data_IF_185971846495
#
_entry.id   IF_185971846495
#
_cell.length_a   1.000
_cell.length_b   1.000
_cell.length_c   1.000
_cell.angle_alpha   90.00
_cell.angle_beta   90.00
_cell.angle_gamma   90.00
#
_symmetry.space_group_name_H-M   'P 1'
#
loop_
_entity.id
_entity.type
_entity.pdbx_description
1 polymer ?
#
# COMPACT_ATOMS: atom_id res chain seq x y z
N UNK A 1 -22.97 -9.17 1.24
CA UNK A 1 -21.98 -9.21 0.82
C UNK A 1 -21.21 -8.33 0.80
N UNK A 2 -19.95 -8.93 1.31
CA UNK A 2 -18.86 -7.93 1.42
C UNK A 2 -17.30 -8.77 0.46
N UNK A 3 -16.40 -7.48 0.36
CA UNK A 3 -15.23 -8.16 -0.15
C UNK A 3 -14.53 -7.44 0.93
N UNK A 4 -13.84 -8.08 1.71
CA UNK A 4 -12.25 -7.35 2.71
C UNK A 4 -11.41 -7.24 1.28
N UNK A 5 -10.42 -5.31 1.07
CA UNK A 5 -10.11 -5.63 -0.21
C UNK A 5 -8.58 -5.48 0.21
N UNK A 6 -8.13 -5.70 1.98
CA UNK A 6 -6.95 -5.34 2.47
C UNK A 6 -6.44 -6.18 3.59
N UNK A 7 -6.05 -7.16 4.05
CA UNK A 7 -5.90 -7.80 5.91
C UNK A 7 -4.42 -8.42 5.16
N UNK A 8 -3.82 -9.01 6.16
CA UNK A 8 -2.74 -9.62 6.72
C UNK A 8 -3.03 -10.75 7.51
N UNK A 9 -3.59 -12.15 6.78
CA UNK A 9 -3.65 -13.20 7.36
C UNK A 9 -2.71 -14.37 7.91
N UNK A 10 -1.87 -14.00 7.32
CA UNK A 10 -0.43 -14.59 7.83
C UNK A 10 0.08 -13.81 8.78
N UNK A 11 -0.24 -13.06 9.41
CA UNK A 11 0.31 -12.44 10.53
C UNK A 11 0.08 -13.48 11.91
N UNK A 12 1.25 -13.64 12.70
CA UNK A 12 1.51 -14.38 13.58
C UNK A 12 -0.13 -14.97 14.45
N UNK A 13 -0.45 -13.21 14.77
CA UNK A 13 -1.84 -12.77 15.59
C UNK A 13 -3.12 -13.80 15.28
N UNK A 14 -2.68 -14.40 14.29
CA UNK A 14 -3.94 -15.71 13.34
C UNK A 14 -3.76 -17.29 13.51
N UNK A 15 -2.27 -16.93 13.92
CA UNK A 15 -1.72 -18.61 13.88
C UNK A 15 -2.58 -19.67 14.64
N UNK A 16 -3.01 -19.56 15.59
CA UNK A 16 -3.56 -20.45 16.54
C UNK A 16 -4.79 -20.27 16.33
N UNK A 17 -5.75 -19.73 15.64
CA UNK A 17 -7.08 -19.61 14.95
C UNK A 17 -7.77 -19.03 13.75
N UNK A 18 -6.78 -19.44 13.27
CA UNK A 18 -6.72 -18.83 11.57
C UNK A 18 -8.22 -19.28 10.66
N UNK A 19 -8.47 -20.91 10.96
CA UNK A 19 -9.72 -21.34 10.56
C UNK A 19 -11.34 -20.70 11.29
N UNK A 20 -11.14 -20.63 12.47
CA UNK A 20 -12.74 -19.98 13.29
C UNK A 20 -12.20 -18.43 13.13
N UNK A 21 -11.44 -17.81 12.93
CA UNK A 21 -11.68 -16.66 12.09
C UNK A 21 -12.21 -16.47 10.69
N UNK A 22 -11.65 -17.55 9.63
CA UNK A 22 -12.16 -17.43 8.34
C UNK A 22 -13.85 -18.30 8.61
N UNK A 23 -14.28 -19.00 9.59
CA UNK A 23 -15.45 -19.52 9.81
C UNK A 23 -16.25 -18.07 10.37
N UNK A 24 -16.09 -17.61 11.29
CA UNK A 24 -16.61 -15.95 11.30
C UNK A 24 -16.19 -15.20 10.63
N UNK A 25 -16.07 -14.91 9.46
CA UNK A 25 -16.03 -13.56 8.41
C UNK A 25 -16.91 -14.32 7.50
N UNK A 26 -16.68 -15.94 6.85
CA UNK A 26 -18.52 -16.27 6.03
C UNK A 26 -19.26 -15.34 6.91
N UNK A 27 -19.63 -16.37 8.26
CA UNK A 27 -20.50 -15.51 9.11
C UNK A 27 -20.84 -14.08 9.09
N UNK A 28 -19.92 -13.40 8.76
CA UNK A 28 -20.25 -11.98 8.48
C UNK A 28 -20.90 -11.72 7.46
N UNK A 29 -20.78 -12.44 6.62
CA UNK A 29 -20.93 -11.86 4.94
C UNK A 29 -19.47 -11.18 3.96
N UNK A 30 -18.63 -11.95 4.75
CA UNK A 30 -17.08 -11.61 3.67
C UNK A 30 -17.17 -13.09 3.29
N UNK A 31 -17.01 -12.57 1.45
CA UNK A 31 -16.99 -13.44 0.99
C UNK A 31 -15.61 -14.24 -0.47
N UNK A 32 -15.12 -12.40 -0.13
CA UNK A 32 -13.67 -12.56 -0.29
C UNK A 32 -12.91 -11.79 0.32
N UNK A 33 -12.33 -12.79 0.55
CA UNK A 33 -10.49 -11.63 1.30
C UNK A 33 -9.39 -11.59 0.86
N UNK A 34 -9.17 -10.36 0.22
CA UNK A 34 -7.61 -9.68 -0.21
C UNK A 34 -6.44 -9.82 0.50
N UNK A 35 -5.73 -11.18 1.08
CA UNK A 35 -4.60 -10.82 1.74
C UNK A 35 -3.60 -10.60 1.54
N UNK A 36 -2.95 -9.67 2.24
CA UNK A 36 -1.36 -8.81 1.26
C UNK A 36 0.27 -9.13 1.90
N UNK A 37 1.05 -9.75 1.27
CA UNK A 37 2.19 -10.52 1.55
C UNK A 37 3.12 -8.68 2.33
N UNK A 38 4.06 -9.17 3.33
CA UNK A 38 4.44 -7.64 3.20
C UNK A 38 6.06 -7.80 2.81
N UNK A 39 7.03 -8.95 2.80
CA UNK A 39 7.68 -9.84 2.38
C UNK A 39 8.08 -10.64 1.71
N UNK A 40 9.40 -11.31 1.27
CA UNK A 40 9.43 -12.22 0.12
C UNK A 40 9.42 -13.23 1.29
N UNK A 41 9.65 -13.77 2.05
CA UNK A 41 9.13 -15.22 2.97
C UNK A 41 7.58 -15.32 3.42
N UNK A 42 7.27 -14.23 3.55
CA UNK A 42 5.69 -14.01 3.91
C UNK A 42 4.96 -14.22 2.70
N UNK A 43 5.31 -14.14 1.39
CA UNK A 43 4.61 -13.94 0.44
C UNK A 43 4.68 -15.90 0.35
N UNK A 44 5.09 -16.95 0.28
CA UNK A 44 5.05 -17.90 0.73
C UNK A 44 4.08 -18.28 1.03
N UNK A 45 3.62 -18.14 2.65
CA UNK A 45 2.61 -18.44 3.31
C UNK A 45 1.05 -17.33 2.65
N UNK A 46 1.09 -16.12 1.92
CA UNK A 46 0.37 -16.04 0.90
C UNK A 46 -0.03 -17.05 0.18
N UNK A 47 0.87 -17.57 -1.05
CA UNK A 47 0.72 -18.73 -2.01
C UNK A 47 -0.22 -19.33 -0.78
N UNK A 48 0.36 -19.83 -0.41
CA UNK A 48 0.06 -21.60 0.86
C UNK A 48 -1.40 -21.19 1.28
N UNK A 49 -1.78 -20.11 1.61
CA UNK A 49 -3.46 -20.04 2.11
C UNK A 49 -4.19 -19.80 1.43
N UNK A 50 -3.97 -19.17 -0.06
CA UNK A 50 -4.36 -19.17 -1.11
C UNK A 50 -4.73 -20.27 -1.55
N UNK A 51 -3.81 -21.47 -1.90
CA UNK A 51 -4.04 -22.90 -2.51
C UNK A 51 -4.68 -23.59 -1.29
N UNK A 52 -5.01 -23.43 0.18
CA UNK A 52 -5.63 -23.72 1.08
C UNK A 52 -6.94 -23.60 0.80
N UNK A 53 -7.34 -22.02 0.58
CA UNK A 53 -8.56 -21.46 0.91
C UNK A 53 -9.16 -21.08 -0.74
N UNK A 54 -8.82 -21.71 -1.68
CA UNK A 54 -9.22 -21.28 -3.08
C UNK A 54 -10.10 -20.05 -3.32
N UNK A 55 -11.65 -20.45 -2.75
CA UNK A 55 -12.47 -19.84 -2.89
C UNK A 55 -13.06 -18.48 -1.72
N UNK A 56 -11.75 -18.31 -1.03
CA UNK A 56 -12.19 -17.47 -0.29
C UNK A 56 -11.08 -16.36 0.01
N UNK A 57 -10.02 -16.88 -0.07
CA UNK A 57 -8.78 -16.02 -0.33
C UNK A 57 -8.09 -15.72 -1.63
N UNK A 58 -7.69 -14.36 -1.74
CA UNK A 58 -6.99 -13.66 -2.67
C UNK A 58 -5.93 -13.60 -2.75
N UNK A 59 -4.96 -13.73 -3.29
CA UNK A 59 -3.29 -13.47 -2.82
C UNK A 59 -3.42 -12.19 -3.61
N UNK A 60 -2.33 -11.11 -2.58
CA UNK A 60 -1.63 -10.01 -3.35
C UNK A 60 -0.55 -10.36 -2.83
N UNK A 61 0.45 -10.22 -4.21
CA UNK A 61 1.93 -10.32 -3.10
C UNK A 61 2.85 -9.21 -3.75
N UNK A 62 3.66 -8.28 -2.78
CA UNK A 62 4.38 -7.77 -2.74
C UNK A 62 5.55 -7.53 -1.66
N UNK A 63 6.15 -6.58 -1.89
CA UNK A 63 7.33 -5.91 -1.06
C UNK A 63 6.86 -4.66 0.23
N UNK A 64 6.72 -4.50 0.98
CA UNK A 64 6.20 -3.25 2.11
C UNK A 64 6.86 -2.11 1.93
N UNK A 65 7.07 -1.13 2.16
CA UNK A 65 7.72 -0.09 2.09
C UNK A 65 9.19 -0.15 3.25
N UNK A 66 8.68 -1.30 4.44
CA UNK A 66 9.21 -0.94 5.77
C UNK A 66 10.31 -2.34 5.75
N UNK A 67 9.80 -3.12 4.64
CA UNK A 67 10.91 -4.64 4.75
C UNK A 67 11.90 -4.01 4.60
N UNK A 68 13.04 -5.16 5.64
CA UNK A 68 14.06 -4.84 5.33
C UNK A 68 14.79 -5.75 4.45
N UNK A 69 14.27 -7.16 4.35
CA UNK A 69 14.61 -8.14 3.49
C UNK A 69 15.37 -7.76 2.02
N UNK A 70 14.36 -7.18 1.44
CA UNK A 70 14.57 -6.89 0.05
C UNK A 70 14.90 -5.92 -0.63
N UNK A 71 16.05 -5.32 -1.39
CA UNK A 71 16.68 -4.36 -1.32
C UNK A 71 16.75 -4.69 -3.17
N UNK A 72 17.20 -3.60 -4.26
CA UNK A 72 17.33 -3.64 -5.43
C UNK A 72 17.74 -4.52 -6.15
N UNK A 73 19.17 -5.33 -5.45
CA UNK A 73 19.90 -6.94 -5.45
C UNK A 73 19.39 -7.56 -5.58
N UNK A 74 18.00 -8.08 -4.47
CA UNK A 74 17.47 -8.89 -4.18
C UNK A 74 16.11 -8.98 -4.77
N UNK A 75 15.47 -7.42 -5.25
CA UNK A 75 14.52 -7.51 -6.36
C UNK A 75 14.32 -8.96 -7.76
N UNK A 76 15.61 -8.84 -8.21
CA UNK A 76 14.99 -9.44 -9.31
C UNK A 76 14.71 -11.21 -9.07
N UNK A 77 15.38 -11.85 -8.00
CA UNK A 77 14.67 -13.17 -7.69
C UNK A 77 13.20 -13.06 -7.07
N UNK A 78 12.92 -11.90 -6.19
CA UNK A 78 11.36 -11.69 -5.69
C UNK A 78 10.58 -11.51 -7.43
N UNK A 79 10.45 -11.00 -8.18
CA UNK A 79 10.23 -10.69 -9.32
C UNK A 79 10.15 -11.67 -10.01
N UNK A 80 10.99 -12.80 -10.22
CA UNK A 80 10.98 -13.79 -10.89
C UNK A 80 9.59 -14.66 -10.02
N UNK A 81 9.97 -14.85 -8.70
CA UNK A 81 9.30 -15.43 -7.75
C UNK A 81 7.21 -15.34 -7.98
N UNK A 82 7.19 -13.80 -7.93
CA UNK A 82 6.09 -13.00 -8.28
C UNK A 82 5.36 -13.76 -9.45
N UNK A 83 6.41 -13.53 -10.91
CA UNK A 83 5.87 -14.30 -11.82
C UNK A 83 5.30 -15.69 -12.19
N UNK A 84 6.45 -16.27 -11.42
CA UNK A 84 5.71 -17.40 -11.42
C UNK A 84 4.45 -17.67 -10.40
N UNK A 85 4.02 -17.26 -9.62
CA UNK A 85 2.92 -17.90 -8.83
C UNK A 85 1.41 -16.93 -9.42
N UNK A 86 2.14 -15.82 -9.48
CA UNK A 86 0.81 -15.35 -10.44
C UNK A 86 0.37 -16.54 -11.83
N UNK A 87 1.48 -16.94 -12.88
CA UNK A 87 1.19 -17.90 -13.74
C UNK A 87 0.16 -18.89 -13.15
N UNK A 88 0.76 -19.45 -11.51
CA UNK A 88 0.44 -20.76 -11.27
C UNK A 88 -1.11 -20.67 -10.60
N UNK A 89 -1.03 -19.41 -9.62
CA UNK A 89 -2.67 -19.08 -9.12
C UNK A 89 -3.46 -17.77 -9.11
N UNK A 90 -2.87 -17.00 -10.03
CA UNK A 90 -3.82 -15.87 -10.85
C UNK A 90 -3.71 -14.69 -9.10
N UNK A 91 -3.05 -14.09 -9.08
CA UNK A 91 -2.66 -12.98 -8.32
C UNK A 91 -3.72 -11.88 -8.33
N UNK A 92 -4.42 -11.61 -7.42
CA UNK A 92 -5.20 -10.27 -7.29
C UNK A 92 -4.58 -9.15 -7.67
N UNK A 93 -3.50 -9.04 -7.67
CA UNK A 93 -2.63 -7.69 -7.20
C UNK A 93 -1.57 -7.86 -6.98
N UNK A 94 -0.33 -6.43 -7.29
CA UNK A 94 0.78 -6.11 -6.51
C UNK A 94 0.43 -5.98 -5.78
N UNK A 95 1.32 -5.80 -3.96
CA UNK A 95 0.38 -5.39 -2.84
C UNK A 95 0.88 -6.59 -1.50
N UNK A 96 1.25 -5.87 -0.62
CA UNK A 96 1.41 -4.51 0.01
C UNK A 96 2.54 -3.89 -0.62
N UNK A 97 2.44 -2.84 -1.70
CA UNK A 97 3.76 -1.83 -1.98
C UNK A 97 3.17 -0.40 -1.79
N UNK A 98 4.19 0.12 -1.83
CA UNK A 98 4.46 2.07 -1.36
C UNK A 98 5.39 2.26 -1.03
N UNK A 99 4.89 3.17 0.30
CA UNK A 99 5.87 4.68 0.49
C UNK A 99 5.30 4.31 2.10
N UNK A 100 6.15 4.57 2.87
CA UNK A 100 6.10 5.18 4.78
C UNK A 100 6.92 5.80 4.91
N UNK A 101 7.14 7.54 4.83
CA UNK A 101 7.66 8.45 5.25
C UNK A 101 7.44 8.75 6.80
N UNK A 102 6.95 7.64 7.40
CA UNK A 102 6.84 7.91 9.11
C UNK A 102 8.31 8.30 9.72
N UNK A 103 8.60 9.80 10.02
CA UNK A 103 10.06 10.12 10.69
C UNK A 103 10.34 9.17 11.59
N UNK A 104 9.51 8.54 12.39
CA UNK A 104 10.03 7.89 13.67
C UNK A 104 11.03 6.24 12.98
N UNK A 105 10.04 5.72 11.99
CA UNK A 105 10.60 4.81 11.38
C UNK A 105 11.56 4.94 10.20
N UNK A 106 11.47 5.96 9.60
CA UNK A 106 11.99 6.33 8.82
C UNK A 106 13.64 6.55 9.65
N UNK A 107 13.87 7.13 10.39
CA UNK A 107 14.96 7.36 11.62
C UNK A 107 15.27 5.82 12.11
N UNK A 108 14.42 4.97 12.84
CA UNK A 108 15.18 3.89 12.94
C UNK A 108 15.51 2.78 11.91
N UNK A 109 15.46 2.82 10.61
CA UNK A 109 15.35 1.44 9.55
C UNK A 109 17.07 2.38 9.36
N UNK A 110 17.16 4.01 9.27
CA UNK A 110 18.38 4.73 9.02
C UNK A 110 19.17 4.16 9.69
N UNK A 111 18.97 4.49 11.15
CA UNK A 111 20.27 3.79 12.27
C UNK A 111 20.65 2.22 11.74
N UNK A 112 19.60 1.67 12.33
CA UNK A 112 20.08 0.15 11.77
C UNK A 112 20.50 -0.37 10.16
N UNK A 113 20.36 0.44 9.19
CA UNK A 113 21.06 0.59 8.00
C UNK A 113 22.54 0.94 8.29
N UNK A 114 23.00 1.87 9.10
CA UNK A 114 23.80 2.86 9.33
C UNK A 114 23.62 3.60 7.83
N UNK A 115 22.45 4.43 7.77
CA UNK A 115 22.41 4.99 6.13
C UNK A 115 21.46 6.26 6.20
N UNK A 116 21.29 7.20 5.70
CA UNK A 116 20.69 8.64 6.05
C UNK A 116 19.13 7.86 5.98
N UNK A 117 18.16 9.31 6.66
CA UNK A 117 16.85 8.79 5.63
C UNK A 117 16.40 9.19 4.91
N UNK A 118 17.68 10.31 3.93
CA UNK A 118 17.19 10.08 2.46
C UNK A 118 17.19 8.67 1.68
N UNK A 119 18.47 8.08 2.50
CA UNK A 119 18.65 6.61 1.44
C UNK A 119 17.44 5.75 1.76
N UNK A 120 16.99 6.12 2.62
CA UNK A 120 16.33 4.85 2.96
C UNK A 120 14.54 5.38 2.26
N UNK A 121 14.42 6.71 1.90
CA UNK A 121 13.56 6.59 1.14
C UNK A 121 13.78 6.28 -0.33
N UNK A 122 15.04 7.13 -0.44
CA UNK A 122 15.21 6.73 -1.66
C UNK A 122 14.88 4.92 -2.17
N UNK A 123 15.64 4.33 -1.03
CA UNK A 123 15.46 2.82 -1.50
C UNK A 123 13.73 2.72 -1.91
N UNK A 124 13.16 2.71 -0.89
CA UNK A 124 11.69 2.58 -1.01
C UNK A 124 10.97 3.10 -2.38
N UNK A 125 11.05 4.38 -3.10
CA UNK A 125 10.88 4.94 -3.86
C UNK A 125 11.55 3.72 -5.24
N UNK A 126 12.79 3.47 -5.49
CA UNK A 126 13.03 2.49 -5.96
C UNK A 126 12.44 0.98 -6.04
N UNK A 127 11.99 0.72 -5.28
CA UNK A 127 11.75 -0.88 -4.98
C UNK A 127 9.91 -0.25 -4.93
N UNK A 128 8.94 0.56 -5.14
CA UNK A 128 8.00 1.13 -5.55
C UNK A 128 7.91 0.96 -7.05
N UNK A 129 8.66 1.79 -7.77
CA UNK A 129 8.81 1.69 -8.74
C UNK A 129 9.13 0.42 -9.80
N UNK A 130 9.69 -0.28 -8.97
CA UNK A 130 9.75 -1.67 -9.80
C UNK A 130 8.78 -2.51 -9.59
N UNK A 131 8.76 -2.57 -8.49
CA UNK A 131 6.88 -3.08 -8.12
C UNK A 131 5.89 -2.39 -9.53
N UNK A 132 5.74 -1.43 -9.31
CA UNK A 132 4.62 -0.51 -10.39
C UNK A 132 4.74 -1.06 -11.95
N UNK A 133 6.10 -1.50 -12.32
CA UNK A 133 6.72 -1.97 -13.30
C UNK A 133 6.49 -3.32 -13.84
N UNK A 134 6.24 -3.85 -12.84
CA UNK A 134 5.98 -5.32 -13.15
C UNK A 134 4.39 -5.50 -12.85
N UNK A 135 3.83 -4.51 -11.86
CA UNK A 135 2.67 -4.62 -12.25
C UNK A 135 1.91 -4.43 -13.48
N UNK A 136 2.34 -3.59 -14.30
CA UNK A 136 1.94 -2.93 -15.60
C UNK A 136 2.31 -4.36 -16.70
N UNK A 137 3.75 -4.86 -16.18
CA UNK A 137 3.87 -6.23 -17.40
C UNK A 137 2.84 -7.25 -17.20
N UNK A 138 2.62 -7.07 -15.99
CA UNK A 138 1.58 -8.21 -15.51
C UNK A 138 -0.15 -8.08 -15.60
N UNK A 139 -0.11 -7.05 -16.22
CA UNK A 139 -1.90 -6.26 -16.40
C UNK A 139 -2.71 -6.66 -14.94
N UNK A 140 -1.68 -6.39 -13.81
CA UNK A 140 -2.54 -6.30 -12.04
C UNK A 140 -2.77 -4.89 -11.85
N UNK A 141 -3.36 -5.32 -11.22
CA UNK A 141 -3.99 -3.38 -9.91
C UNK A 141 -2.96 -3.62 -9.35
N UNK A 142 -2.63 -2.89 -8.28
CA UNK A 142 -1.88 -2.20 -7.50
C UNK A 142 -2.49 -1.75 -5.87
N UNK A 143 -2.05 -2.66 -4.97
CA UNK A 143 -2.81 -1.97 -3.23
C UNK A 143 -1.41 -1.65 -2.60
N UNK A 144 -2.27 -0.37 -2.76
CA UNK A 144 -0.81 0.65 -1.87
C UNK A 144 -1.10 0.83 -0.90
N UNK A 145 0.35 0.92 0.08
CA UNK A 145 0.47 1.75 1.01
C UNK A 145 1.25 2.80 0.85
N UNK A 146 0.38 3.99 1.86
CA UNK A 146 0.45 5.52 1.62
C UNK A 146 0.66 6.38 3.04
N UNK A 147 1.79 6.07 3.78
CA UNK A 147 2.00 6.84 5.17
C UNK A 147 2.89 8.22 5.41
N UNK A 148 2.58 9.20 5.09
CA UNK A 148 3.17 10.43 5.44
C UNK A 148 3.59 10.65 3.83
N UNK A 149 3.08 9.88 3.11
CA UNK A 149 4.16 10.09 1.83
C UNK A 149 2.37 10.04 0.92
N UNK A 150 1.04 10.08 1.09
CA UNK A 150 0.29 10.02 -0.15
C UNK A 150 0.12 10.66 -1.50
N UNK A 151 0.58 11.99 -1.07
CA UNK A 151 0.96 13.08 -2.15
C UNK A 151 2.10 12.86 -3.16
N UNK A 152 2.70 12.09 -2.77
CA UNK A 152 4.08 10.94 -3.41
C UNK A 152 3.56 10.07 -4.26
N UNK A 153 3.03 9.32 -3.46
CA UNK A 153 2.12 8.34 -3.96
C UNK A 153 1.35 8.14 -5.01
N UNK A 154 0.55 9.42 -4.57
CA UNK A 154 -0.32 9.94 -5.95
C UNK A 154 0.41 9.75 -7.30
N UNK A 155 1.40 11.06 -6.87
CA UNK A 155 1.83 11.71 -7.99
C UNK A 155 2.31 11.13 -8.95
N UNK A 156 3.31 9.83 -8.11
CA UNK A 156 3.79 8.70 -9.09
C UNK A 156 2.50 7.70 -9.90
N UNK A 157 1.32 7.40 -9.02
CA UNK A 157 0.34 6.71 -9.39
C UNK A 157 -0.66 7.16 -11.06
N UNK A 158 -0.75 8.57 -10.80
CA UNK A 158 -0.98 9.39 -11.71
C UNK A 158 0.21 8.71 -12.98
N UNK A 159 1.04 9.59 -13.08
CA UNK A 159 2.18 9.05 -13.86
C UNK A 159 2.01 7.64 -14.74
N UNK A 160 1.86 6.74 -14.20
CA UNK A 160 2.23 5.10 -14.34
C UNK A 160 0.65 4.76 -15.34
N UNK A 161 -0.01 5.41 -15.00
CA UNK A 161 -1.66 5.18 -15.31
C UNK A 161 -2.44 3.89 -15.05
N UNK A 162 -2.21 3.53 -14.19
CA UNK A 162 -2.22 2.06 -13.26
C UNK A 162 -4.09 2.07 -12.57
N UNK A 163 -4.64 0.96 -12.30
CA UNK A 163 -5.27 0.79 -11.61
C UNK A 163 -4.96 0.20 -9.75
N UNK A 164 -5.55 0.81 -9.27
CA UNK A 164 -4.91 0.59 -7.62
C UNK A 164 -6.39 1.16 -6.68
N UNK A 165 -5.74 0.40 -5.97
CA UNK A 165 -6.42 0.85 -4.24
C UNK A 165 -5.26 1.21 -3.53
N UNK A 166 -5.61 2.51 -2.95
CA UNK A 166 -4.75 3.49 -1.43
C UNK A 166 -5.68 2.77 -0.57
N UNK A 167 -4.81 2.24 0.31
CA UNK A 167 -5.26 1.09 1.23
C UNK A 167 -5.01 1.87 2.48
N UNK A 168 -5.91 2.10 3.26
CA UNK A 168 -6.16 3.40 4.72
C UNK A 168 -5.74 4.02 4.36
N UNK A 169 -6.40 4.79 3.36
CA UNK A 169 -6.16 6.19 3.24
C UNK A 169 -6.49 7.26 4.53
N UNK A 170 -5.32 7.98 4.52
CA UNK A 170 -5.10 9.43 5.64
C UNK A 170 -5.08 10.13 5.03
N UNK A 171 -4.88 10.70 4.04
CA UNK A 171 -4.14 11.66 3.11
C UNK A 171 -6.01 13.21 3.32
N UNK A 172 -5.34 14.14 2.62
CA UNK A 172 -6.31 15.51 2.75
C UNK A 172 -7.48 14.42 1.51
N UNK A 173 -8.79 14.88 1.68
CA UNK A 173 -9.77 13.88 1.18
C UNK A 173 -10.00 15.40 -0.54
N UNK A 174 -9.19 16.37 -0.57
CA UNK A 174 -9.29 16.87 -1.48
C UNK A 174 -8.05 16.15 -2.52
N UNK A 175 -7.47 15.66 -2.43
CA UNK A 175 -6.28 15.05 -2.75
C UNK A 175 -6.96 13.86 -3.36
N UNK A 176 -7.17 13.34 -2.54
CA UNK A 176 -8.27 11.91 -2.62
C UNK A 176 -9.01 12.22 -3.84
N UNK A 177 -10.11 13.20 -3.72
CA UNK A 177 -11.07 13.37 -4.95
C UNK A 177 -10.50 14.03 -5.84
N UNK A 178 -9.09 14.69 -5.97
CA UNK A 178 -8.74 14.62 -7.51
C UNK A 178 -8.17 13.23 -8.33
N UNK A 179 -6.99 12.83 -7.18
CA UNK A 179 -6.74 11.19 -7.77
C UNK A 179 -7.52 10.47 -8.44
N UNK A 180 -9.03 10.36 -7.57
CA UNK A 180 -10.32 9.84 -7.48
C UNK A 180 -10.61 9.84 -9.49
N UNK A 181 -10.69 11.08 -9.77
CA UNK A 181 -11.02 11.55 -11.27
C UNK A 181 -10.21 11.03 -11.98
N UNK A 182 -9.11 10.24 -11.97
CA UNK A 182 -8.72 9.53 -12.78
C UNK A 182 -9.37 8.48 -13.49
N UNK A 183 -10.26 7.85 -12.47
CA UNK A 183 -11.42 6.55 -13.08
C UNK A 183 -10.31 5.22 -12.60
N UNK A 184 -9.11 5.44 -11.92
CA UNK A 184 -8.12 4.39 -11.93
C UNK A 184 -7.57 3.80 -10.60
N UNK A 185 -8.12 4.87 -9.63
CA UNK A 185 -7.65 4.43 -8.38
C UNK A 185 -9.26 4.92 -7.45
N UNK A 186 -8.99 3.89 -6.14
CA UNK A 186 -9.63 3.41 -4.82
C UNK A 186 -9.16 3.53 -4.02
N UNK A 187 -10.50 3.82 -2.74
CA UNK A 187 -10.15 4.34 -1.75
C UNK A 187 -10.25 3.81 -0.72
N UNK A 188 -9.87 2.48 0.40
CA UNK A 188 -10.51 1.56 1.09
C UNK A 188 -10.27 2.15 2.49
N UNK A 189 -11.41 1.55 3.36
CA UNK A 189 -11.46 2.35 4.58
C UNK A 189 -12.10 1.04 5.53
N UNK A 190 -10.88 1.19 6.45
CA UNK A 190 -11.05 -0.26 7.92
C UNK A 190 -12.25 0.31 9.06
N UNK A 191 -12.21 -1.04 9.89
CA UNK A 191 -13.22 -0.71 11.23
C UNK A 191 -12.73 0.53 11.58
N UNK A 192 -11.40 0.90 11.95
CA UNK A 192 -11.15 1.93 12.73
C UNK A 192 -11.68 3.63 12.00
N UNK A 193 -12.60 3.59 11.28
CA UNK A 193 -13.58 4.37 10.41
C UNK A 193 -14.53 4.93 11.17
N UNK A 194 -14.70 4.17 12.30
CA UNK A 194 -15.64 4.72 13.61
C UNK A 194 -15.15 5.40 13.85
N UNK A 195 -14.05 5.93 14.48
CA UNK A 195 -13.07 6.89 15.48
C UNK A 195 -12.13 7.66 14.42
N UNK A 196 -11.60 7.26 13.67
CA UNK A 196 -10.77 7.95 12.42
C UNK A 196 -11.09 9.25 11.87
N UNK A 197 -11.02 10.95 11.80
CA UNK A 197 -11.75 11.81 11.62
C UNK A 197 -11.07 12.00 9.93
N UNK A 198 -9.84 11.72 9.80
CA UNK A 198 -9.22 12.09 8.38
C UNK A 198 -9.25 10.70 7.65
N UNK A 199 -10.30 9.47 7.64
CA UNK A 199 -11.01 8.61 7.14
C UNK A 199 -12.38 8.99 6.70
N UNK A 200 -13.05 9.61 7.80
CA UNK A 200 -14.23 10.41 8.03
C UNK A 200 -14.11 11.75 6.87
N UNK A 201 -13.38 12.00 6.68
CA UNK A 201 -13.32 13.51 5.97
C UNK A 201 -13.28 12.88 4.45
N UNK A 202 -12.47 11.85 4.12
CA UNK A 202 -11.70 11.30 2.82
C UNK A 202 -13.36 10.98 2.39
N UNK A 203 -13.96 10.17 3.44
CA UNK A 203 -15.32 9.09 2.96
C UNK A 203 -16.37 9.97 2.53
N UNK A 204 -16.32 10.91 3.22
CA UNK A 204 -17.79 12.29 2.79
C UNK A 204 -17.12 12.89 1.52
N UNK A 205 -15.89 13.08 1.25
CA UNK A 205 -15.44 13.89 -0.23
C UNK A 205 -16.01 13.07 -1.44
N UNK A 206 -15.43 11.71 -1.20
CA UNK A 206 -15.46 10.82 -2.20
C UNK A 206 -16.86 10.33 -2.68
N UNK A 207 -16.64 10.50 -4.07
CA UNK A 207 -18.39 8.97 -4.45
C UNK A 207 -18.17 7.76 -3.72
N UNK A 208 -19.31 7.43 -4.08
CA UNK A 208 -19.19 5.61 -3.54
C UNK A 208 -18.91 4.96 -4.53
N UNK A 209 -18.86 5.16 -5.59
CA UNK A 209 -18.27 4.60 -6.53
C UNK A 209 -16.76 4.40 -6.81
N UNK A 210 -15.82 4.98 -5.81
CA UNK A 210 -14.37 5.28 -5.86
C UNK A 210 -14.74 4.28 -4.10
N UNK A 211 -15.02 3.95 -3.21
CA UNK A 211 -15.13 3.67 -2.17
C UNK A 211 -14.98 2.16 -2.05
N UNK A 212 -13.71 1.51 -1.53
CA UNK A 212 -13.83 0.28 -0.94
C UNK A 212 -13.86 -0.35 0.55
N UNK A 213 -14.30 -1.65 0.71
CA UNK A 213 -14.16 -1.92 2.40
C UNK A 213 -12.53 -2.85 2.01
N UNK A 214 -11.97 -3.11 3.48
CA UNK A 214 -11.03 -3.22 4.20
C UNK A 214 -11.04 -3.71 5.27
N UNK A 215 -10.45 -4.44 5.98
CA UNK A 215 -9.88 -4.03 7.53
C UNK A 215 -8.68 -4.66 8.05
N UNK A 216 -7.50 -4.38 7.42
CA UNK A 216 -5.89 -4.10 7.43
C UNK A 216 -5.92 -4.90 9.19
N UNK A 217 -6.45 -6.10 9.01
CA UNK A 217 -6.11 -7.02 9.87
C UNK A 217 -4.93 -7.81 10.17
N UNK A 218 -4.75 -7.84 11.41
CA UNK A 218 -4.79 -7.76 12.66
C UNK A 218 -5.30 -6.15 13.10
N UNK A 219 -5.11 -5.21 12.24
CA UNK A 219 -4.91 -4.03 13.14
C UNK A 219 -6.09 -3.00 12.13
N UNK A 220 -5.69 -2.06 12.66
CA UNK A 220 -6.99 -0.91 12.86
C UNK A 220 -8.46 -1.20 12.87
N UNK A 221 -9.01 -2.02 13.95
CA UNK A 221 -9.75 -2.33 14.61
C UNK A 221 -10.66 -1.04 14.65
N UNK A 222 -12.45 -1.37 15.12
CA UNK A 222 -13.10 -0.28 15.29
C UNK A 222 -12.96 -0.21 17.23
N UNK A 223 -12.44 -1.20 17.98
CA UNK A 223 -12.58 -1.51 19.13
C UNK A 223 -11.40 -0.55 19.64
N UNK A 224 -10.68 -0.25 18.95
CA UNK A 224 -9.78 0.98 19.19
C UNK A 224 -8.32 0.17 18.65
N UNK A 225 -7.42 1.41 18.57
CA UNK A 225 -5.71 1.41 18.42
C UNK A 225 -4.66 -0.33 18.44
N UNK A 226 -5.31 -1.02 19.89
CA UNK A 226 -4.78 -2.20 20.18
C UNK A 226 -5.81 -3.32 19.96
N UNK A 227 -6.73 -3.42 19.77
CA UNK A 227 -7.98 -4.03 20.09
C UNK A 227 -7.58 -5.14 18.60
N UNK A 228 -6.85 -6.39 18.38
CA UNK A 228 -6.76 -7.37 17.17
C UNK A 228 -7.94 -7.15 16.52
N UNK A 229 -8.02 -7.22 15.06
CA UNK A 229 -9.48 -6.65 14.35
C UNK A 229 -9.32 -8.19 13.80
N UNK A 230 -10.40 -8.60 12.72
CA UNK A 230 -10.81 -9.75 12.10
C UNK A 230 -11.16 -9.63 10.68
N UNK A 231 -11.23 -10.01 9.51
CA UNK A 231 -11.83 -9.34 8.50
C UNK A 231 -13.72 -9.54 8.35
N UNK A 232 -14.00 -10.59 9.38
CA UNK A 232 -15.50 -10.28 9.93
C UNK A 232 -16.06 -9.16 10.59
N UNK A 233 -15.18 -7.97 10.91
CA UNK A 233 -15.41 -6.82 11.35
C UNK A 233 -15.69 -5.72 10.42
N UNK A 234 -15.66 -6.55 9.28
CA UNK A 234 -15.50 -5.34 7.91
C UNK A 234 -17.05 -4.45 8.35
N UNK A 235 -17.97 -5.01 8.59
CA UNK A 235 -18.96 -4.32 9.03
C UNK A 235 -19.38 -2.95 9.46
N UNK A 236 -18.36 -3.03 10.44
CA UNK A 236 -18.12 -2.03 11.12
C UNK A 236 -18.13 -0.88 10.44
N UNK A 237 -17.29 -0.74 9.50
CA UNK A 237 -16.65 0.11 8.14
C UNK A 237 -17.92 0.42 7.40
N UNK A 238 -18.56 -0.62 7.46
CA UNK A 238 -19.52 -0.55 6.09
C UNK A 238 -20.52 0.22 6.91
N UNK A 239 -20.79 0.14 7.96
CA UNK A 239 -22.16 0.89 8.74
C UNK A 239 -21.73 2.39 9.14
N UNK A 240 -20.68 2.76 9.20
CA UNK A 240 -20.32 4.18 9.22
C UNK A 240 -20.05 4.76 7.92
N UNK A 241 -19.78 3.74 7.48
CA UNK A 241 -19.42 4.43 5.44
C UNK A 241 -20.98 4.48 4.91
N UNK A 242 -22.27 3.98 5.63
CA UNK A 242 -23.42 4.24 5.31
C UNK A 242 -23.89 5.05 5.70
N UNK A 243 -23.81 5.47 7.28
CA UNK A 243 -23.87 6.76 7.98
C UNK A 243 -23.42 8.44 7.80
N UNK A 244 -22.16 8.29 7.02
CA UNK A 244 -21.72 8.90 6.22
C UNK A 244 -22.17 9.65 5.16
N UNK A 245 -22.52 8.36 4.50
CA UNK A 245 -23.39 8.64 2.82
C UNK A 245 -24.32 9.63 3.26
N UNK A 246 -25.35 8.84 4.05
CA UNK A 246 -26.83 8.98 4.25
C UNK A 246 -27.45 7.95 3.06
N UNK A 247 -26.63 6.66 3.11
CA UNK A 247 -27.10 5.68 2.26
C UNK A 247 -27.20 4.09 3.03
N UNK A 248 -28.22 3.50 2.75
CA UNK A 248 -27.99 2.04 3.22
C UNK A 248 -27.06 0.97 3.75
N UNK A 249 -26.70 0.07 4.64
CA UNK A 249 -25.76 -0.33 4.37
C UNK A 249 -25.51 -1.22 3.11
N UNK A 250 -27.04 -1.77 2.58
CA UNK A 250 -26.74 -2.86 1.35
C UNK A 250 -26.69 -1.69 0.06
N UNK A 251 -26.60 -0.56 -0.08
CA UNK A 251 -25.89 0.23 -0.94
C UNK A 251 -24.58 0.32 -0.73
N UNK A 252 -24.40 0.60 -0.14
CA UNK A 252 -22.70 0.41 0.76
C UNK A 252 -22.38 -0.78 0.27
N UNK A 253 -22.81 -2.01 1.01
CA UNK A 253 -22.06 -3.38 0.36
C UNK A 253 -22.39 -3.64 -1.40
N UNK A 254 -23.18 -2.88 -1.57
CA UNK A 254 -23.30 -3.71 -3.40
C UNK A 254 -22.31 -2.36 -4.20
N UNK A 255 -22.41 -1.50 -4.00
CA UNK A 255 -21.60 -0.09 -3.96
C UNK A 255 -19.72 -0.52 -4.19
N UNK A 256 -19.25 -1.04 -3.18
CA UNK A 256 -18.16 -1.47 -2.68
C UNK A 256 -17.37 -2.61 -3.46
N UNK A 257 -18.78 -3.86 -3.17
CA UNK A 257 -18.90 -4.98 -4.22
C UNK A 257 -18.37 -4.89 -5.42
N UNK A 258 -19.45 -4.20 -5.86
CA UNK A 258 -19.40 -3.70 -7.64
C UNK A 258 -17.61 -3.33 -7.87
N UNK A 259 -17.11 -1.90 -6.76
CA UNK A 259 -15.82 -1.59 -6.80
C UNK A 259 -14.81 -2.24 -7.10
N UNK A 260 -15.13 -3.36 -6.35
CA UNK A 260 -13.79 -4.62 -5.81
C UNK A 260 -13.71 -4.91 -6.69
N UNK A 261 -14.80 -5.85 -7.35
CA UNK A 261 -15.12 -6.71 -8.68
C UNK A 261 -14.55 -5.99 -9.76
N UNK A 262 -14.63 -4.80 -10.07
CA UNK A 262 -13.97 -3.95 -11.18
C UNK A 262 -12.84 -3.81 -11.16
N UNK A 263 -11.94 -4.07 -10.03
CA UNK A 263 -10.54 -3.56 -9.89
C UNK A 263 -9.95 -4.65 -9.94
N UNK A 264 -10.36 -5.69 -9.04
CA UNK A 264 -9.60 -6.92 -8.87
C UNK A 264 -9.73 -7.90 -9.66
N UNK A 265 -11.28 -8.30 -10.30
CA UNK A 265 -12.19 -9.18 -11.09
C UNK A 265 -11.55 -9.44 -12.13
N UNK A 266 -10.91 -9.16 -12.97
CA UNK A 266 -9.98 -9.48 -14.18
C UNK A 266 -8.82 -10.24 -14.07
N UNK A 267 -8.12 -9.93 -12.82
CA UNK A 267 -7.38 -10.85 -12.58
C UNK A 267 -7.34 -12.21 -11.52
N UNK A 268 -8.56 -11.75 -10.91
CA UNK A 268 -9.27 -12.70 -10.26
C UNK A 268 -10.90 -13.62 -10.41
N UNK A 269 -11.03 -14.03 -11.53
CA UNK A 269 -11.91 -14.84 -12.41
C UNK A 269 -12.73 -14.84 -10.79
N UNK A 270 -12.37 -15.87 -10.21
CA UNK A 270 -13.11 -16.29 -8.14
C UNK A 270 -14.10 -15.43 -7.99
N UNK A 271 -13.24 -14.02 -8.04
CA UNK A 271 -13.95 -13.13 -7.39
C UNK A 271 -15.32 -12.31 -7.88
N UNK A 272 -15.02 -12.65 -9.58
CA UNK A 272 -16.83 -12.20 -10.20
C UNK A 272 -17.34 -13.45 -10.28
N UNK A 273 -17.18 -14.38 -10.26
CA UNK A 273 -18.26 -15.68 -9.73
C UNK A 273 -18.87 -15.00 -8.82
N UNK A 274 -18.09 -14.66 -7.62
CA UNK A 274 -19.23 -14.64 -5.90
C UNK A 274 -20.23 -13.22 -5.98
N UNK A 275 -20.20 -12.57 -7.07
CA UNK A 275 -21.20 -11.68 -7.46
C UNK A 275 -22.44 -11.54 -8.35
N UNK A 276 -21.86 -12.83 -9.23
CA UNK A 276 -22.94 -13.60 -10.48
C UNK A 276 -24.17 -14.78 -9.79
N UNK A 277 -24.39 -14.63 -8.43
CA UNK A 277 -25.14 -15.18 -7.76
C UNK A 277 -26.51 -14.37 -7.08
N UNK A 278 -26.06 -13.09 -7.15
CA UNK A 278 -27.44 -12.25 -6.36
C UNK A 278 -27.95 -12.13 -7.57
N UNK A 279 -29.37 -12.09 -6.98
CA UNK A 279 -30.52 -12.04 -7.60
C UNK A 279 -30.18 -10.40 -8.56
N UNK A 280 -30.62 -10.11 -9.58
CA UNK A 280 -30.55 -8.73 -10.42
C UNK A 280 -31.02 -7.52 -9.48
N UNK A 281 -30.63 -6.36 -9.25
CA UNK A 281 -30.78 -5.25 -8.53
C UNK A 281 -31.90 -4.86 -9.59
N UNK A 282 -32.59 -4.70 -9.88
CA UNK A 282 -33.66 -3.80 -10.99
C UNK A 282 -32.58 -2.30 -11.37
N UNK A 283 -32.27 -2.57 -12.75
CA UNK A 283 -31.40 -1.47 -12.74
C UNK A 283 -31.87 0.15 -13.06
N UNK A 284 -32.35 0.66 -11.86
CA UNK A 284 -33.46 2.09 -12.25
C UNK A 284 -31.81 2.80 -11.73
N UNK A 285 -30.76 2.48 -11.81
CA UNK A 285 -29.57 3.24 -11.63
C UNK A 285 -29.04 3.82 -12.69
N UNK A 286 -29.48 5.60 -13.37
CA UNK A 286 -28.87 6.21 -14.02
C UNK A 286 -27.25 5.64 -13.75
N UNK A 287 -26.30 5.34 -15.54
CA UNK A 287 -24.58 5.76 -14.82
C UNK A 287 -24.61 6.85 -14.45
N UNK A 288 -23.53 6.56 -13.09
CA UNK A 288 -23.20 8.16 -12.48
C UNK A 288 -23.15 8.86 -13.34
N UNK A 289 -23.46 10.09 -13.53
CA UNK A 289 -22.83 11.36 -14.14
C UNK A 289 -21.62 11.43 -14.55
N UNK A 290 -21.01 11.30 -12.93
CA UNK A 290 -19.42 11.43 -12.65
C UNK A 290 -18.54 10.32 -13.59
N UNK A 291 -19.45 9.25 -13.65
CA UNK A 291 -17.89 8.52 -14.52
C UNK A 291 -18.24 8.93 -16.36
N UNK A 292 -18.95 9.55 -16.64
CA UNK A 292 -18.88 9.51 -18.02
C UNK A 292 -18.63 11.36 -18.16
N UNK A 293 -18.33 12.01 -17.33
CA UNK A 293 -17.54 13.12 -17.58
C UNK A 293 -16.24 13.55 -16.81
N UNK A 294 -15.91 12.20 -16.65
CA UNK A 294 -14.48 11.61 -16.59
C UNK A 294 -13.65 11.33 -18.03
N UNK A 295 -14.69 10.39 -18.78
CA UNK A 295 -14.40 9.59 -19.96
C UNK A 295 -14.70 10.93 -21.30
N UNK A 296 -15.64 12.01 -20.94
CA UNK A 296 -15.48 13.35 -21.95
C UNK A 296 -14.54 13.86 -21.66
N UNK A 297 -13.40 13.94 -20.08
CA UNK A 297 -12.52 15.16 -20.53
C UNK A 297 -11.44 14.65 -20.37
N UNK A 298 -10.70 13.02 -21.28
CA UNK A 298 -9.75 12.36 -21.52
C UNK A 298 -9.67 12.88 -22.98
N UNK A 299 -10.23 13.80 -23.84
CA UNK A 299 -10.42 14.22 -25.27
C UNK A 299 -9.51 15.46 -25.02
N UNK A 300 -9.03 16.82 -24.06
CA UNK A 300 -8.14 17.79 -24.66
C UNK A 300 -7.28 17.97 -23.28
N UNK A 301 -6.25 17.72 -23.83
CA UNK A 301 -4.80 17.81 -23.40
C UNK A 301 -4.32 18.57 -24.46
N UNK A 302 -4.42 20.57 -24.19
CA UNK A 302 -3.94 21.20 -25.27
C UNK A 302 -1.56 20.78 -25.29
N UNK A 303 -1.81 20.82 -26.32
CA UNK A 303 -0.21 20.65 -27.20
C UNK A 303 0.65 21.91 -26.78
N UNK A 304 1.39 21.46 -25.65
CA UNK A 304 2.37 23.44 -26.05
C UNK A 304 3.87 22.66 -26.11
N UNK A 305 4.08 23.36 -27.33
CA UNK A 305 5.81 23.16 -27.62
C UNK A 305 6.42 23.44 -26.64
N UNK A 306 7.31 22.01 -26.42
CA UNK A 306 8.27 22.34 -25.08
C UNK A 306 9.86 22.08 -26.18
N UNK A 307 11.00 23.13 -26.14
CA UNK A 307 11.82 23.31 -26.77
C UNK A 307 12.59 22.07 -26.25
N UNK A 308 13.69 21.70 -26.91
CA UNK A 308 14.51 20.49 -27.18
C UNK A 308 15.57 20.68 -26.18
N UNK A 309 15.74 19.98 -25.05
CA UNK A 309 16.47 19.52 -23.82
C UNK A 309 18.49 20.02 -24.20
N UNK A 310 18.82 20.73 -23.53
CA UNK A 310 20.32 21.08 -23.87
C UNK A 310 20.79 20.56 -22.57
N UNK A 311 21.75 19.60 -22.99
CA UNK A 311 23.06 18.72 -22.24
C UNK A 311 23.52 19.67 -21.70
N UNK A 312 24.14 19.69 -20.42
CA UNK A 312 25.25 20.31 -19.48
C UNK A 312 26.08 19.37 -19.26
N UNK A 313 27.32 20.06 -20.51
CA UNK A 313 29.16 19.43 -19.16
C UNK A 313 29.25 20.12 -18.20
N UNK A 314 30.33 19.38 -17.33
CA UNK A 314 30.58 20.14 -16.22
C UNK A 314 31.73 21.16 -16.42
N UNK A 315 31.71 22.37 -15.79
CA UNK A 315 32.77 23.46 -16.18
C UNK A 315 33.58 23.56 -15.05
N UNK A 316 34.69 23.56 -14.85
CA UNK A 316 35.71 23.49 -14.03
C UNK A 316 35.50 25.49 -13.80
N UNK A 317 35.68 25.09 -12.54
CA UNK A 317 36.29 27.09 -12.32
C UNK A 317 36.91 26.73 -10.93
N UNK A 318 37.97 26.71 -11.45
CA UNK A 318 39.15 27.42 -10.73
C UNK A 318 38.99 28.94 -10.45
N UNK A 319 39.80 29.72 -9.46
CA UNK A 319 40.04 30.51 -8.95
C UNK A 319 39.15 31.75 -8.66
N UNK A 320 38.87 31.85 -7.51
CA UNK A 320 39.20 33.70 -7.12
C UNK A 320 39.49 33.76 -5.11
N UNK A 321 39.97 34.21 -4.96
CA UNK A 321 41.04 34.42 -3.85
C UNK A 321 40.28 35.53 -3.24
N UNK A 322 39.99 36.15 -1.81
CA UNK A 322 40.34 37.17 -1.20
C UNK A 322 40.48 36.95 -0.18
N UNK A 323 41.59 37.85 0.70
CA UNK A 323 42.14 37.59 1.69
C UNK A 323 41.27 38.06 3.20
N UNK A 324 41.82 37.92 4.28
CA UNK A 324 41.71 38.68 5.56
C UNK A 324 41.69 37.87 6.86
N UNK A 325 43.65 37.51 7.00
CA UNK A 325 43.81 37.69 8.05
C UNK A 325 43.37 37.08 9.58
N UNK A 326 43.71 35.72 10.28
CA UNK A 326 44.29 35.46 10.94
C UNK A 326 44.42 36.07 12.56
N UNK A 327 43.30 35.80 13.62
CA UNK A 327 44.64 35.59 15.06
C UNK A 327 44.21 34.46 15.43
N UNK A 328 44.64 33.71 16.60
CA UNK A 328 46.06 32.92 16.85
C UNK A 328 45.68 32.07 17.36
N UNK A 329 46.83 31.01 17.92
CA UNK A 329 47.36 29.78 18.68
C UNK A 329 46.45 29.76 19.34
N UNK A 330 46.49 28.36 19.85
CA UNK A 330 47.61 27.06 20.01
C UNK A 330 47.48 25.73 20.02
N UNK A 331 48.66 24.80 19.77
CA UNK A 331 48.61 23.41 19.72
C UNK A 331 49.01 22.79 20.77
N UNK A 332 48.22 21.67 21.00
CA UNK A 332 48.65 20.26 21.56
C UNK A 332 48.62 18.80 20.45
N UNK A 333 50.05 18.40 20.76
CA UNK A 333 49.80 16.89 20.07
C UNK A 333 51.33 16.70 21.09
N UNK A 334 49.86 14.93 21.73
CA UNK A 334 51.11 14.05 22.17
C UNK A 334 49.96 13.14 21.73
N UNK A 335 50.54 12.23 21.14
CA UNK A 335 51.09 10.77 20.77
C UNK A 335 50.80 9.67 21.19
N UNK A 336 50.68 8.85 20.67
CA UNK A 336 50.16 6.98 21.75
C UNK A 336 51.08 6.16 21.73
N UNK A 337 51.26 5.68 22.87
CA UNK A 337 52.27 4.57 23.63
C UNK A 337 51.33 4.22 24.92
N UNK A 338 50.31 3.07 24.70
CA UNK A 338 50.85 2.83 26.24
C UNK A 338 50.06 1.24 25.96
N UNK A 339 50.88 0.15 25.75
CA UNK A 339 50.03 -1.40 25.62
C UNK A 339 50.66 -1.97 26.98
N UNK A 340 50.53 -2.64 27.66
CA UNK A 340 50.41 -4.43 28.33
C UNK A 340 49.50 -4.24 29.73
N UNK A 341 49.02 -5.28 29.96
CA UNK A 341 49.44 -6.92 30.98
C UNK A 341 47.89 -5.98 32.20
N UNK A 342 46.94 -7.15 31.65
CA UNK A 342 46.57 -8.21 33.28
C UNK A 342 45.80 -9.13 32.41
N UNK A 343 46.75 -10.03 32.60
CA UNK A 343 46.64 -11.99 32.60
C UNK A 343 44.87 -11.81 33.87
N UNK A 344 43.92 -12.65 33.24
CA UNK A 344 42.87 -13.24 34.02
C UNK A 344 41.96 -13.91 33.90
N UNK A 345 42.54 -15.43 33.99
CA UNK A 345 41.55 -16.51 33.57
C UNK A 345 40.72 -17.01 34.35
N UNK A 346 39.75 -17.64 33.77
CA UNK A 346 38.98 -18.51 35.01
C UNK A 346 37.92 -18.84 33.69
N UNK A 347 38.10 -20.63 33.53
CA UNK A 347 37.31 -20.87 32.65
C UNK A 347 35.63 -21.75 33.81
N UNK A 348 35.13 -22.25 32.83
CA UNK A 348 33.95 -23.05 33.29
C UNK A 348 34.23 -24.26 34.26
N UNK A 349 32.67 -24.33 35.20
CA UNK A 349 32.11 -25.51 35.06
C UNK A 349 31.28 -25.16 35.39
#
# INVERSE_FOLDING_TARGET
MFIDCHCHLTSEQFQDDLEEVLARSRRAGVQGILTCSTSPSDMLHVVQLREEHPDDIYACLGIHPLDDSCDMRAWQTVREMIIAEHRKHGLAALGEIGLDFSRPLLKQKAAARGATEADVRNRQLSLFEAQLDLARELDLPVNVHSRNAEKEVLNILSGCKIQGVMHAYKGPAALALQAAKSGRLWFSFPPSLVYKWEYQEAVKALPLECLLLETDSPSLAAAGPKARNEPGFIRAAAEKMAELKGVTLQQVAAATTRNAVHLFGKASPGLQACCMTAPPSNPTGKTSRWRRDVKDNEGNVPTSDAPPAQTFAPQDRSSQRWTRRSRGAETHTMDPTLCSSAFGSARCS
#
